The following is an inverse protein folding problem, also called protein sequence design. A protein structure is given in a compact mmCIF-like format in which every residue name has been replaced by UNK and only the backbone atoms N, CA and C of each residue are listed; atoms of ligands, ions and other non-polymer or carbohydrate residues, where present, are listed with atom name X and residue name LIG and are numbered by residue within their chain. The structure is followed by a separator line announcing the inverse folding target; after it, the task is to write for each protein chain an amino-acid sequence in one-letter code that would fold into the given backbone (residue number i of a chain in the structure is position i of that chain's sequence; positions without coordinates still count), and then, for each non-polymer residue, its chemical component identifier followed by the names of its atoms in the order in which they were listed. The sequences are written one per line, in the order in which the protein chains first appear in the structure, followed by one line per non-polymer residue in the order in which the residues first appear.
data_IF_772822813517
#
_entry.id   IF_772822813517
#
_cell.length_a   1.000
_cell.length_b   1.000
_cell.length_c   1.000
_cell.angle_alpha   90.00
_cell.angle_beta   90.00
_cell.angle_gamma   90.00
#
_symmetry.space_group_name_H-M   'P 1'
#
loop_
_entity.id
_entity.type
_entity.pdbx_description
1 polymer ?
#
# COMPACT_ATOMS: atom_id res chain seq x y z
N UNK A 1 22.02 20.58 -26.45
CA UNK A 1 23.35 20.12 -26.08
C UNK A 1 22.88 19.18 -24.32
N UNK A 2 22.83 17.76 -24.45
CA UNK A 2 23.17 17.33 -22.98
C UNK A 2 24.43 17.13 -23.01
N UNK A 3 24.90 17.87 -21.62
CA UNK A 3 25.79 18.11 -21.12
C UNK A 3 26.30 16.43 -20.58
N UNK A 4 27.58 16.15 -20.87
CA UNK A 4 27.73 15.08 -19.94
C UNK A 4 27.55 14.29 -18.60
N UNK A 5 27.05 15.50 -17.69
CA UNK A 5 26.09 15.51 -16.82
C UNK A 5 25.19 14.41 -16.67
N UNK A 6 24.15 15.16 -18.03
CA UNK A 6 22.80 14.72 -17.86
C UNK A 6 22.59 12.77 -18.02
N UNK A 7 23.75 12.68 -18.50
CA UNK A 7 23.85 10.94 -19.12
C UNK A 7 24.42 10.84 -17.77
N UNK A 8 25.18 11.00 -16.95
CA UNK A 8 25.67 10.82 -15.81
C UNK A 8 24.35 10.27 -14.59
N UNK A 9 23.69 11.45 -14.42
CA UNK A 9 22.32 11.44 -14.04
C UNK A 9 21.64 10.64 -14.46
N UNK A 10 21.22 10.31 -15.70
CA UNK A 10 20.08 8.91 -16.48
C UNK A 10 20.84 7.64 -16.10
N UNK A 11 22.14 7.47 -15.60
CA UNK A 11 23.32 6.31 -15.59
C UNK A 11 22.65 6.00 -14.18
N UNK A 12 22.86 6.97 -13.28
CA UNK A 12 22.69 6.70 -11.93
C UNK A 12 21.08 6.20 -11.34
N UNK A 13 20.08 6.63 -12.19
CA UNK A 13 18.70 6.63 -11.99
C UNK A 13 18.99 5.58 -12.54
N UNK A 14 19.48 4.18 -13.66
CA UNK A 14 19.09 3.36 -14.36
C UNK A 14 19.63 2.45 -13.09
N UNK A 15 20.95 3.20 -12.51
CA UNK A 15 21.41 2.09 -11.52
C UNK A 15 20.88 1.79 -10.69
N UNK A 16 20.16 2.60 -9.61
CA UNK A 16 19.19 2.88 -8.53
C UNK A 16 18.24 2.06 -8.73
N UNK A 17 17.54 2.07 -10.43
CA UNK A 17 16.02 1.74 -10.00
C UNK A 17 16.35 -0.31 -10.76
N UNK A 18 17.69 -0.31 -11.43
CA UNK A 18 18.29 -1.59 -11.31
C UNK A 18 18.17 -2.64 -9.68
N UNK A 19 18.69 -1.32 -8.38
CA UNK A 19 19.28 -2.21 -7.75
C UNK A 19 17.54 -2.12 -6.45
N UNK A 20 16.92 -1.23 -7.03
CA UNK A 20 15.63 -1.11 -6.32
C UNK A 20 15.08 -2.08 -6.64
N UNK A 21 14.82 -2.80 -7.99
CA UNK A 21 14.07 -4.25 -8.46
C UNK A 21 14.84 -5.35 -8.47
N UNK A 22 16.08 -5.15 -8.51
CA UNK A 22 16.31 -6.57 -7.39
C UNK A 22 16.82 -7.02 -5.98
N UNK A 23 16.11 -5.79 -4.81
CA UNK A 23 15.25 -5.77 -4.17
C UNK A 23 16.94 -5.45 -2.75
N UNK A 24 17.75 -4.70 -3.72
CA UNK A 24 18.92 -4.36 -2.79
C UNK A 24 19.79 -4.45 -3.36
N UNK A 25 21.28 -4.11 -2.96
CA UNK A 25 22.61 -4.45 -3.82
C UNK A 25 23.06 -5.57 -2.95
N UNK A 26 23.31 -6.70 -3.58
CA UNK A 26 23.71 -8.19 -2.88
C UNK A 26 24.95 -7.93 -1.73
N UNK A 27 25.86 -6.83 -2.76
CA UNK A 27 27.25 -6.53 -1.80
C UNK A 27 27.42 -5.74 -1.00
N UNK A 28 26.45 -4.93 -0.66
CA UNK A 28 26.23 -3.72 -0.32
C UNK A 28 25.43 -3.97 1.35
N UNK A 29 24.54 -5.40 1.52
CA UNK A 29 23.46 -5.22 2.50
C UNK A 29 22.56 -4.01 2.42
N UNK A 30 22.19 -3.00 1.55
CA UNK A 30 21.66 -2.12 1.20
C UNK A 30 20.16 -2.77 0.55
N UNK A 31 19.18 -2.26 1.48
CA UNK A 31 17.53 -2.25 1.32
C UNK A 31 17.37 -1.08 0.15
N UNK A 32 16.35 -1.15 -0.69
CA UNK A 32 15.53 0.26 -1.31
C UNK A 32 15.77 1.42 -0.64
N UNK A 33 15.91 1.29 0.18
CA UNK A 33 15.83 2.78 1.35
C UNK A 33 17.28 3.46 0.98
N UNK A 34 18.51 2.43 1.00
CA UNK A 34 19.77 2.85 0.80
C UNK A 34 20.41 2.68 -0.01
N UNK A 35 19.82 1.86 -1.47
CA UNK A 35 19.90 2.71 -2.59
C UNK A 35 19.80 3.60 -3.45
N UNK A 36 18.58 4.22 -2.88
CA UNK A 36 17.86 5.04 -3.48
C UNK A 36 18.70 6.13 -2.78
N UNK A 37 19.22 6.56 -1.06
CA UNK A 37 19.99 7.19 -0.56
C UNK A 37 21.36 7.24 -1.47
N UNK A 38 22.01 6.49 -1.63
CA UNK A 38 23.30 6.36 -2.47
C UNK A 38 22.93 7.04 -3.99
N UNK A 39 22.01 6.56 -4.56
CA UNK A 39 21.32 7.60 -5.52
C UNK A 39 21.63 8.68 -5.81
N UNK A 40 20.84 9.33 -4.88
CA UNK A 40 20.91 11.00 -4.15
C UNK A 40 22.35 11.73 -3.62
N UNK A 41 23.24 10.83 -3.37
CA UNK A 41 24.21 11.21 -3.05
C UNK A 41 25.50 11.22 -4.33
N UNK A 42 25.07 10.06 -5.17
CA UNK A 42 25.45 9.99 -6.40
C UNK A 42 25.04 11.29 -7.33
N UNK A 43 23.94 11.74 -7.49
CA UNK A 43 23.52 12.77 -7.97
C UNK A 43 24.02 14.08 -7.54
N UNK A 44 24.22 14.29 -6.40
CA UNK A 44 24.34 15.35 -5.58
C UNK A 44 26.30 15.52 -6.14
N UNK A 45 26.51 14.67 -6.07
CA UNK A 45 28.38 14.76 -6.21
C UNK A 45 28.94 15.06 -8.07
N UNK A 46 27.62 14.67 -8.56
CA UNK A 46 27.38 14.37 -10.20
C UNK A 46 27.37 16.21 -10.59
N UNK A 47 26.10 16.33 -10.08
CA UNK A 47 25.52 18.10 -10.54
C UNK A 47 26.12 19.27 -9.62
N UNK A 48 27.02 18.82 -8.15
CA UNK A 48 27.27 19.93 -7.74
C UNK A 48 26.40 20.86 -6.83
N UNK A 49 25.03 20.12 -6.84
CA UNK A 49 23.85 21.09 -6.43
C UNK A 49 24.15 21.24 -4.88
N UNK A 50 24.08 22.56 -4.52
CA UNK A 50 24.00 22.98 -3.03
C UNK A 50 23.46 22.18 -2.13
N UNK A 51 23.69 21.74 -0.40
CA UNK A 51 23.21 20.53 0.19
C UNK A 51 22.06 21.57 0.71
N UNK A 52 21.98 22.82 0.66
CA UNK A 52 20.61 23.51 0.68
C UNK A 52 19.51 23.11 -0.04
N UNK A 53 19.62 23.17 -1.04
CA UNK A 53 18.81 23.24 -2.41
C UNK A 53 17.79 21.33 -2.20
N UNK A 54 18.98 20.63 -2.05
CA UNK A 54 19.04 19.31 -1.71
C UNK A 54 18.21 18.98 -0.78
N UNK A 55 18.30 19.43 0.49
CA UNK A 55 17.31 19.23 1.43
C UNK A 55 15.86 19.90 1.23
N UNK A 56 15.90 21.40 0.06
CA UNK A 56 13.98 21.60 0.00
C UNK A 56 13.68 20.47 -1.21
N UNK A 57 14.61 19.82 -1.99
CA UNK A 57 14.10 18.63 -2.81
C UNK A 57 13.39 17.74 -2.04
N UNK A 58 13.38 17.43 -0.40
CA UNK A 58 12.70 16.38 0.31
C UNK A 58 11.35 17.03 0.56
N UNK A 59 10.63 16.16 0.47
CA UNK A 59 8.70 16.43 1.17
C UNK A 59 8.82 16.14 2.00
N UNK A 60 9.40 16.27 3.17
CA UNK A 60 9.25 16.65 4.40
C UNK A 60 7.63 16.26 4.94
N UNK A 61 6.86 17.37 5.07
CA UNK A 61 5.78 16.98 4.92
C UNK A 61 4.66 15.84 4.61
N UNK A 62 5.30 15.06 3.26
CA UNK A 62 5.13 13.87 3.28
C UNK A 62 6.10 12.84 3.87
N UNK A 63 7.00 12.83 3.96
CA UNK A 63 7.69 11.67 5.28
C UNK A 63 7.19 11.68 6.68
N UNK A 64 6.70 13.04 7.38
CA UNK A 64 6.09 13.20 8.41
C UNK A 64 4.66 12.37 8.61
N UNK A 65 3.90 12.77 7.35
CA UNK A 65 2.33 12.37 7.38
C UNK A 65 2.52 10.38 7.17
N UNK A 66 3.24 10.03 6.45
CA UNK A 66 3.81 8.72 6.22
C UNK A 66 4.21 7.97 7.79
N UNK A 67 5.11 8.83 8.00
CA UNK A 67 5.38 8.11 9.65
C UNK A 67 4.71 8.12 10.49
N UNK A 68 3.81 9.36 10.80
CA UNK A 68 3.01 9.34 11.91
C UNK A 68 1.63 8.34 11.58
N UNK A 69 1.01 8.44 10.81
CA UNK A 69 0.50 7.05 10.17
C UNK A 69 0.53 5.80 10.18
N UNK A 70 2.21 5.35 9.52
CA UNK A 70 2.33 3.91 10.15
C UNK A 70 2.83 3.70 11.27
N UNK A 71 3.18 5.07 12.48
CA UNK A 71 3.17 4.88 14.00
C UNK A 71 1.58 4.28 14.51
N UNK A 72 0.43 5.13 13.67
CA UNK A 72 -1.01 4.61 14.23
C UNK A 72 -1.34 3.18 13.91
N UNK A 73 -1.21 2.77 12.71
CA UNK A 73 -1.27 1.71 11.94
C UNK A 73 -0.67 0.54 12.68
N UNK A 74 0.43 0.70 13.11
CA UNK A 74 0.95 -0.04 13.81
C UNK A 74 0.39 -0.35 15.34
N UNK A 75 -0.04 0.52 15.72
CA UNK A 75 -0.36 0.79 17.38
C UNK A 75 -1.40 -0.43 17.30
N UNK A 76 -2.82 0.03 16.23
CA UNK A 76 -3.53 -0.90 15.93
C UNK A 76 -3.19 -2.21 16.00
N UNK A 77 -2.49 -2.44 15.13
CA UNK A 77 -2.08 -4.42 14.83
C UNK A 77 -1.63 -4.60 16.52
N UNK A 78 -0.86 -3.98 16.97
CA UNK A 78 -0.21 -4.60 18.24
C UNK A 78 -1.31 -4.99 19.10
N UNK A 79 -2.49 -3.33 19.17
CA UNK A 79 -3.71 -3.56 19.96
C UNK A 79 -4.96 -4.65 19.32
N UNK A 80 -4.26 -5.40 18.34
CA UNK A 80 -5.42 -6.51 18.13
C UNK A 80 -6.63 -6.28 17.45
N UNK A 81 -6.77 -4.81 17.02
CA UNK A 81 -7.93 -4.27 16.36
C UNK A 81 -8.32 -5.27 15.31
N UNK A 82 -7.37 -5.19 14.24
CA UNK A 82 -7.96 -5.70 12.76
C UNK A 82 -8.15 -6.95 13.26
N UNK A 83 -7.75 -7.75 13.87
CA UNK A 83 -8.20 -9.24 13.92
C UNK A 83 -9.44 -9.57 14.97
N UNK A 84 -9.67 -8.63 15.76
CA UNK A 84 -11.01 -8.75 16.51
C UNK A 84 -11.99 -8.17 15.42
N UNK A 85 -12.13 -7.59 14.68
CA UNK A 85 -12.95 -7.13 13.66
C UNK A 85 -12.93 -7.76 12.61
N UNK A 86 -12.08 -8.87 12.26
CA UNK A 86 -12.00 -10.10 11.42
C UNK A 86 -12.56 -11.16 11.92
N UNK A 87 -12.44 -10.97 13.06
CA UNK A 87 -13.02 -12.64 14.14
C UNK A 87 -14.53 -11.97 14.03
N UNK A 88 -15.02 -11.13 14.31
CA UNK A 88 -16.53 -10.63 14.62
C UNK A 88 -17.29 -10.87 13.13
N UNK A 89 -16.47 -10.32 11.88
CA UNK A 89 -17.16 -10.70 10.77
C UNK A 89 -16.99 -11.82 10.84
N UNK A 90 -16.06 -12.74 10.90
CA UNK A 90 -16.00 -13.73 11.19
C UNK A 90 -17.11 -14.79 11.52
N UNK A 91 -17.38 -14.31 12.61
CA UNK A 91 -18.66 -14.78 13.48
C UNK A 91 -19.95 -14.72 12.98
N UNK A 92 -20.30 -13.95 12.29
CA UNK A 92 -21.67 -13.95 11.50
C UNK A 92 -21.88 -14.74 10.63
N UNK A 93 -23.47 -15.40 11.21
CA UNK A 93 -24.15 -16.61 10.42
C UNK A 93 -24.16 -16.28 8.83
N UNK A 94 -23.42 -16.09 8.00
CA UNK A 94 -23.71 -15.73 6.80
C UNK A 94 -23.00 -16.94 6.10
N UNK A 95 -23.68 -17.21 4.78
CA UNK A 95 -23.00 -18.15 3.45
C UNK A 95 -21.40 -17.47 3.14
N UNK A 96 -21.55 -18.73 2.39
CA UNK A 96 -19.84 -18.32 2.23
C UNK A 96 -19.86 -17.12 1.25
N UNK A 97 -20.58 -16.98 0.33
CA UNK A 97 -20.52 -15.48 -0.56
C UNK A 97 -20.67 -14.25 0.26
N UNK A 98 -21.48 -14.63 1.01
CA UNK A 98 -22.01 -13.12 2.32
C UNK A 98 -20.83 -13.07 3.02
N UNK A 99 -20.06 -14.03 3.77
CA UNK A 99 -18.71 -14.12 4.64
C UNK A 99 -17.74 -13.18 3.81
N UNK A 100 -17.65 -13.29 1.96
CA UNK A 100 -16.61 -13.45 1.44
C UNK A 100 -17.02 -11.83 1.09
N UNK A 101 -18.35 -11.04 0.86
CA UNK A 101 -18.46 -9.86 0.68
C UNK A 101 -18.30 -9.40 2.13
N UNK A 102 -18.73 -9.69 3.39
CA UNK A 102 -18.29 -8.87 4.52
C UNK A 102 -16.57 -8.62 4.70
N UNK A 103 -15.79 -9.87 4.50
CA UNK A 103 -14.69 -9.53 4.41
C UNK A 103 -13.80 -8.78 3.44
N UNK A 104 -14.35 -8.72 2.24
CA UNK A 104 -13.86 -7.57 1.23
C UNK A 104 -14.55 -6.40 1.33
N UNK A 105 -15.68 -5.78 1.90
CA UNK A 105 -16.06 -4.75 2.41
C UNK A 105 -15.62 -4.19 3.71
N UNK A 106 -15.10 -5.56 4.97
CA UNK A 106 -14.43 -4.84 6.47
C UNK A 106 -12.87 -4.58 5.77
N UNK A 107 -12.05 -5.39 4.83
CA UNK A 107 -11.30 -5.02 4.59
C UNK A 107 -10.56 -3.89 3.48
N UNK A 108 -11.59 -3.54 2.92
CA UNK A 108 -11.43 -2.20 1.84
C UNK A 108 -11.80 -1.37 2.35
N UNK A 109 -12.81 -0.90 3.30
CA UNK A 109 -12.45 -0.22 4.20
C UNK A 109 -11.65 0.06 5.56
N UNK A 110 -11.00 -0.77 5.46
CA UNK A 110 -10.39 -0.42 6.88
C UNK A 110 -8.81 0.15 6.27
N UNK A 111 -8.72 -0.48 5.04
CA UNK A 111 -7.61 -0.42 4.27
C UNK A 111 -7.64 0.73 3.65
N UNK A 112 -8.68 1.36 3.38
CA UNK A 112 -8.86 2.79 2.99
C UNK A 112 -8.47 3.58 4.20
N UNK A 113 -8.06 3.23 5.33
CA UNK A 113 -8.01 4.18 6.53
C UNK A 113 -6.75 3.76 7.42
N UNK A 114 -6.51 2.65 6.73
CA UNK A 114 -4.74 1.98 7.32
C UNK A 114 -3.77 1.29 7.05
N UNK A 115 -3.81 1.28 5.42
CA UNK A 115 -3.14 1.12 4.53
C UNK A 115 -3.16 -0.61 4.12
N UNK A 116 -2.87 -0.94 2.71
CA UNK A 116 -3.21 -1.53 1.86
C UNK A 116 -2.09 -3.03 2.93
N UNK A 117 -0.85 -2.19 2.79
CA UNK A 117 0.42 -3.82 3.14
C UNK A 117 -0.39 -3.96 4.81
N UNK A 118 -0.95 -3.12 5.55
CA UNK A 118 -1.26 -3.93 7.00
C UNK A 118 -1.98 -4.25 7.54
N UNK A 119 -3.37 -4.21 6.16
CA UNK A 119 -4.39 -4.95 6.18
C UNK A 119 -3.88 -6.03 5.58
N UNK A 120 -3.53 -6.43 4.83
CA UNK A 120 -2.81 -7.59 4.43
C UNK A 120 -1.88 -8.65 5.75
N UNK A 121 -1.16 -8.11 5.96
CA UNK A 121 -0.28 -8.46 7.24
C UNK A 121 -1.35 -9.14 8.27
N UNK A 122 -1.97 -7.74 9.02
CA UNK A 122 -2.55 -7.81 10.11
C UNK A 122 -4.19 -9.07 9.77
N UNK A 123 -4.69 -9.50 8.83
CA UNK A 123 -5.79 -9.89 8.53
C UNK A 123 -5.68 -11.49 7.82
N UNK A 124 -4.77 -11.81 7.33
CA UNK A 124 -4.38 -12.42 6.52
C UNK A 124 -4.05 -14.07 7.25
N UNK A 125 -3.37 -13.81 7.93
CA UNK A 125 -3.38 -15.26 9.42
C UNK A 125 -5.01 -14.93 10.20
N UNK A 126 -5.77 -14.44 10.33
CA UNK A 126 -6.81 -14.41 10.77
C UNK A 126 -7.92 -14.73 10.34
N UNK A 127 -8.07 -14.37 8.77
CA UNK A 127 -8.82 -15.39 7.70
C UNK A 127 -8.51 -16.52 6.62
N UNK A 128 -6.44 -16.81 7.20
CA UNK A 128 -6.85 -18.36 7.41
C UNK A 128 -7.18 -19.06 7.85
N UNK A 129 -7.40 -19.05 9.53
CA UNK A 129 -7.50 -19.83 10.37
C UNK A 129 -9.15 -19.80 10.30
N UNK A 130 -9.98 -18.50 9.93
CA UNK A 130 -11.10 -18.64 9.87
C UNK A 130 -12.13 -19.67 8.88
N UNK A 131 -10.98 -19.79 7.87
CA UNK A 131 -11.55 -20.63 6.64
C UNK A 131 -11.52 -22.29 7.38
N UNK A 132 -9.87 -22.28 7.59
CA UNK A 132 -10.05 -23.67 8.19
C UNK A 132 -10.52 -23.91 8.97
N UNK A 133 -10.83 -23.21 10.24
CA UNK A 133 -12.00 -23.74 10.99
C UNK A 133 -13.67 -24.23 10.79
N UNK A 134 -13.97 -23.78 9.62
CA UNK A 134 -15.11 -24.15 9.19
C UNK A 134 -15.07 -24.51 7.62
N UNK A 135 -13.94 -24.91 7.35
CA UNK A 135 -14.10 -25.96 6.52
C UNK A 135 -13.90 -25.42 4.85
N UNK A 136 -13.64 -24.40 5.09
CA UNK A 136 -13.84 -23.59 3.96
C UNK A 136 -12.05 -23.51 2.85
N UNK A 137 -12.26 -23.45 1.87
CA UNK A 137 -10.95 -23.13 0.97
C UNK A 137 -10.12 -21.60 1.18
N UNK A 138 -9.23 -21.44 2.07
CA UNK A 138 -8.96 -20.37 2.22
C UNK A 138 -8.70 -19.71 0.62
N UNK A 139 -8.51 -19.78 -0.06
CA UNK A 139 -7.60 -19.40 -1.59
C UNK A 139 -8.59 -18.08 -1.74
N UNK A 140 -9.72 -18.22 -2.49
CA UNK A 140 -10.42 -17.61 -2.60
C UNK A 140 -10.48 -16.24 -2.04
N UNK A 141 -10.62 -16.34 -0.28
CA UNK A 141 -10.71 -15.23 0.82
C UNK A 141 -9.96 -14.90 0.99
N UNK A 142 -8.39 -15.41 0.74
CA UNK A 142 -7.19 -14.50 0.62
C UNK A 142 -6.63 -13.62 -0.81
N UNK A 143 -7.15 -14.34 -1.56
CA UNK A 143 -7.43 -13.48 -3.13
C UNK A 143 -8.21 -12.30 -2.81
N UNK A 144 -9.44 -12.22 -2.08
CA UNK A 144 -10.16 -11.23 -1.85
C UNK A 144 -9.67 -10.38 -1.34
N UNK A 145 -9.22 -10.82 0.28
CA UNK A 145 -8.22 -9.86 1.34
C UNK A 145 -7.60 -8.91 0.03
N UNK A 146 -6.47 -9.90 -0.43
CA UNK A 146 -5.49 -8.70 -1.04
C UNK A 146 -6.04 -7.42 -2.10
N UNK A 147 -6.65 -8.22 -2.69
CA UNK A 147 -7.63 -7.12 -3.71
C UNK A 147 -8.35 -6.35 -3.27
N UNK A 148 -8.97 -6.47 -1.77
CA UNK A 148 -9.63 -5.64 -1.23
C UNK A 148 -9.03 -4.60 -0.92
N UNK A 149 -8.32 -5.02 0.01
CA UNK A 149 -6.82 -4.12 0.63
C UNK A 149 -6.58 -3.15 -0.49
N UNK A 150 -5.96 -3.43 -1.80
CA UNK A 150 -5.12 -2.50 -2.86
C UNK A 150 -6.62 -1.90 -3.35
N UNK A 151 -7.54 -2.30 -3.62
CA UNK A 151 -8.78 -1.46 -3.90
C UNK A 151 -9.18 -0.40 -3.01
N UNK A 152 -9.35 -0.96 -1.78
CA UNK A 152 -9.73 0.02 -0.48
C UNK A 152 -8.50 1.18 -0.56
N UNK A 153 -7.49 0.79 -0.73
CA UNK A 153 -6.22 2.02 0.02
C UNK A 153 -6.75 2.59 -1.49
N UNK A 154 -6.85 2.73 -2.80
CA UNK A 154 -7.40 4.02 -3.54
C UNK A 154 -8.22 4.77 -3.10
N UNK A 155 -9.19 4.60 -2.20
CA UNK A 155 -10.12 5.28 -1.71
C UNK A 155 -9.83 6.55 -1.43
N UNK A 156 -8.77 6.68 -0.17
CA UNK A 156 -8.01 7.79 0.08
C UNK A 156 -6.78 8.23 0.10
N UNK A 157 -6.53 9.51 0.16
CA UNK A 157 -4.70 9.82 0.20
C UNK A 157 -4.00 8.91 1.10
N UNK A 158 -4.79 8.75 2.51
CA UNK A 158 -3.39 8.12 3.40
C UNK A 158 -3.77 6.61 3.57
N UNK A 159 -5.00 5.97 2.22
CA UNK A 159 -5.14 4.55 2.01
C UNK A 159 -3.36 4.08 1.29
N UNK A 160 -2.28 4.76 0.99
CA UNK A 160 -1.06 3.97 0.98
C UNK A 160 -0.18 5.00 0.75
N UNK A 161 1.05 4.84 0.72
CA UNK A 161 2.43 5.72 0.57
C UNK A 161 2.14 6.21 -0.84
N UNK A 162 1.67 5.76 -2.09
CA UNK A 162 1.84 6.60 -3.17
C UNK A 162 0.45 7.46 -3.46
N UNK A 163 -0.43 7.03 -3.05
CA UNK A 163 -1.30 8.16 -2.79
C UNK A 163 -0.91 9.78 -1.93
N UNK A 164 -0.35 9.30 -0.68
CA UNK A 164 0.40 10.34 0.02
C UNK A 164 1.02 11.27 -0.91
N UNK A 165 1.90 10.73 -1.64
CA UNK A 165 2.74 11.57 -2.55
C UNK A 165 2.40 11.99 -3.16
N UNK A 166 1.27 11.40 -4.55
CA UNK A 166 0.58 11.99 -5.18
C UNK A 166 -0.50 13.62 -4.69
N UNK A 167 -1.24 13.08 -3.68
CA UNK A 167 -1.64 14.47 -2.56
C UNK A 167 -0.72 15.19 -1.95
N UNK A 168 0.41 15.24 -1.81
CA UNK A 168 1.28 16.27 -1.49
C UNK A 168 1.80 16.87 -2.85
N UNK A 169 2.32 16.25 -3.65
CA UNK A 169 2.85 16.54 -4.81
C UNK A 169 1.46 17.64 -5.39
N UNK A 170 0.44 17.27 -5.62
CA UNK A 170 -0.70 18.21 -6.22
C UNK A 170 -1.57 18.72 -6.07
N UNK A 171 -1.32 18.59 -4.11
CA UNK A 171 -2.14 19.69 -3.15
C UNK A 171 -3.36 19.64 -3.20
N UNK A 172 -3.65 17.99 -3.40
CA UNK A 172 -5.03 17.38 -3.34
C UNK A 172 -6.09 17.80 -2.14
N UNK A 173 -7.18 18.59 -2.17
CA UNK A 173 -8.35 18.45 -1.13
C UNK A 173 -8.68 16.77 -0.70
N UNK A 174 -8.56 16.32 0.41
CA UNK A 174 -9.03 15.25 0.57
C UNK A 174 -10.48 14.23 0.64
N UNK A 175 -11.69 15.65 1.01
CA UNK A 175 -12.42 15.24 0.46
C UNK A 175 -13.18 15.33 -1.25
N UNK A 176 -12.48 16.47 -1.40
CA UNK A 176 -12.63 16.24 -3.10
C UNK A 176 -12.00 14.78 -3.92
N UNK A 177 -10.86 13.92 -3.10
CA UNK A 177 -10.74 12.71 -4.31
C UNK A 177 -10.95 11.81 -3.42
N UNK A 178 -11.55 12.15 -2.16
CA UNK A 178 -12.26 10.62 -1.70
C UNK A 178 -13.77 10.86 -2.44
N UNK A 179 -14.41 11.56 -2.52
CA UNK A 179 -15.53 11.71 -3.73
C UNK A 179 -15.47 11.26 -5.12
N UNK A 180 -14.79 11.73 -5.53
CA UNK A 180 -14.07 11.04 -7.31
C UNK A 180 -13.28 9.54 -6.65
N UNK A 181 -12.64 8.95 -5.88
CA UNK A 181 -12.71 7.99 -5.91
C UNK A 181 -13.73 7.20 -5.35
N UNK A 182 -14.39 6.82 -4.48
CA UNK A 182 -15.66 6.58 -3.64
C UNK A 182 -16.15 5.53 -4.84
N UNK A 183 -16.61 5.87 -6.40
CA UNK A 183 -17.09 5.15 -7.02
C UNK A 183 -16.61 4.59 -7.70
N UNK A 184 -15.46 4.65 -8.11
CA UNK A 184 -14.46 3.65 -8.84
C UNK A 184 -14.39 2.48 -7.82
N UNK A 185 -14.07 2.52 -6.54
CA UNK A 185 -13.77 2.05 -5.33
C UNK A 185 -14.57 1.29 -5.24
N UNK A 186 -15.97 1.72 -5.21
CA UNK A 186 -17.10 0.95 -4.40
C UNK A 186 -17.56 0.13 -5.47
N UNK A 187 -17.61 0.19 -7.29
CA UNK A 187 -17.79 -0.72 -8.44
C UNK A 187 -16.45 -1.61 -8.42
N UNK A 188 -15.91 -1.34 -8.23
CA UNK A 188 -14.50 -2.57 -8.32
C UNK A 188 -14.57 -3.50 -7.55
N UNK A 189 -14.97 -3.01 -5.52
CA UNK A 189 -15.31 -4.68 -4.74
C UNK A 189 -16.29 -5.02 -5.11
N UNK A 190 -17.64 -4.41 -5.35
CA UNK A 190 -18.50 -4.91 -5.95
C UNK A 190 -18.43 -6.11 -7.07
N UNK A 191 -17.24 -5.85 -8.16
CA UNK A 191 -16.91 -6.50 -9.44
C UNK A 191 -16.14 -7.69 -8.65
N UNK A 192 -15.13 -7.54 -7.59
CA UNK A 192 -14.30 -8.48 -7.03
C UNK A 192 -15.26 -9.68 -6.52
N UNK A 193 -16.14 -8.83 -5.79
CA UNK A 193 -17.40 -9.48 -4.60
C UNK A 193 -17.65 -10.74 -5.99
N UNK A 194 -18.11 -10.12 -6.96
CA UNK A 194 -19.63 -10.86 -7.80
C UNK A 194 -18.28 -11.83 -8.69
N UNK A 195 -16.93 -11.33 -9.25
CA UNK A 195 -16.28 -12.48 -9.51
C UNK A 195 -15.59 -13.65 -8.79
N UNK A 196 -15.18 -13.44 -7.22
CA UNK A 196 -14.73 -14.38 -6.69
C UNK A 196 -15.82 -15.77 -6.08
N UNK A 197 -17.19 -14.43 -5.66
CA UNK A 197 -18.45 -15.32 -5.64
C UNK A 197 -19.21 -16.27 -6.52
N UNK A 198 -19.43 -16.31 -8.17
CA UNK A 198 -19.96 -16.66 -9.24
C UNK A 198 -19.01 -16.78 -10.29
N UNK A 199 -17.55 -16.36 -10.17
CA UNK A 199 -16.47 -16.87 -11.42
C UNK A 199 -16.39 -18.14 -11.60
N UNK A 200 -15.58 -18.51 -12.40
CA UNK A 200 -15.22 -19.76 -12.72
C UNK A 200 -14.26 -20.24 -11.94
N UNK A 201 -14.99 -21.08 -10.65
CA UNK A 201 -13.72 -21.70 -10.14
C UNK A 201 -14.25 -21.53 -8.53
N UNK A 202 -15.87 -20.69 -8.02
CA UNK A 202 -16.07 -20.53 -6.93
C UNK A 202 -17.28 -22.10 -6.46
#
# INVERSE_FOLDING_TARGET
MHDGRDWGVVAVFGIVYLGMFLGGLPRLKLDRSGVALLGAIAVLALTGMPLDEAARSVDLPTIVLLFAFMVVAAQMRLGGFYTEVTRRVGAMPLSRAGLLAALIAASGAMSAVFSNDIICLAMTPVVARLCLQRGLDPVPFLIGLACAANIGSAATLIGNPQNMLIGSVLQLDFGAYLREAAVPVAVSLVLLWLWLAFGPGA
#
